data_IF_531556612175
#
_entry.id   IF_531556612175
#
_cell.length_a   1.000
_cell.length_b   1.000
_cell.length_c   1.000
_cell.angle_alpha   90.00
_cell.angle_beta   90.00
_cell.angle_gamma   90.00
#
_symmetry.space_group_name_H-M   'P 1'
#
loop_
_entity.id
_entity.type
_entity.pdbx_description
1 polymer ?
#
# COMPACT_ATOMS: atom_id res chain seq x y z
N UNK A 1 -4.32 23.96 19.28
CA UNK A 1 -3.15 23.91 20.02
C UNK A 1 -2.31 24.19 19.01
N UNK A 2 -0.87 24.45 19.73
CA UNK A 2 0.44 24.67 19.23
C UNK A 2 1.29 23.96 18.26
N UNK A 3 1.87 24.51 17.54
CA UNK A 3 2.58 23.21 16.86
C UNK A 3 2.99 21.72 17.63
N UNK A 4 3.99 22.02 18.51
CA UNK A 4 4.62 21.08 19.75
C UNK A 4 3.43 20.28 19.63
N UNK A 5 2.58 20.96 20.49
CA UNK A 5 1.51 19.71 21.12
C UNK A 5 0.84 18.89 20.06
N UNK A 6 0.52 19.34 18.71
CA UNK A 6 0.23 18.85 17.90
C UNK A 6 1.67 17.36 17.48
N UNK A 7 2.49 17.66 17.83
CA UNK A 7 3.52 16.05 17.57
C UNK A 7 3.30 15.12 18.63
N UNK A 8 3.00 15.83 20.06
CA UNK A 8 2.65 14.79 21.22
C UNK A 8 1.36 13.96 20.84
N UNK A 9 0.46 15.00 20.24
CA UNK A 9 -0.82 14.37 20.34
C UNK A 9 -1.08 13.61 18.93
N UNK A 10 -0.45 13.72 18.29
CA UNK A 10 -0.81 13.40 16.63
C UNK A 10 -0.20 11.73 16.95
N UNK A 11 -0.79 10.94 15.74
CA UNK A 11 -0.57 9.46 15.81
C UNK A 11 0.20 9.39 14.63
N UNK A 12 1.67 8.96 14.51
CA UNK A 12 2.62 9.38 13.66
C UNK A 12 2.76 7.44 13.26
N UNK A 13 3.26 7.33 12.06
CA UNK A 13 3.94 5.99 11.81
C UNK A 13 4.83 5.25 12.82
N UNK A 14 4.65 3.93 12.69
CA UNK A 14 5.10 3.49 13.92
C UNK A 14 6.79 3.47 13.35
N UNK A 15 6.90 3.90 14.00
CA UNK A 15 9.03 2.72 13.93
C UNK A 15 8.88 1.30 13.61
N UNK A 16 9.74 0.68 12.41
CA UNK A 16 9.31 -0.45 12.12
C UNK A 16 10.93 -1.24 12.04
N UNK A 17 11.45 -2.62 12.96
CA UNK A 17 12.28 -3.05 12.36
C UNK A 17 11.53 -4.52 11.36
N UNK A 18 12.20 -4.82 10.45
CA UNK A 18 11.98 -5.72 9.12
C UNK A 18 12.91 -6.91 9.42
N UNK A 19 12.69 -7.97 9.36
CA UNK A 19 13.47 -8.68 8.69
C UNK A 19 12.83 -9.94 7.51
N UNK A 20 13.47 -9.62 6.56
CA UNK A 20 12.59 -10.23 5.60
C UNK A 20 13.43 -11.23 4.19
N UNK A 21 12.91 -12.35 4.12
CA UNK A 21 13.43 -13.37 3.15
C UNK A 21 12.43 -13.47 2.16
N UNK A 22 13.10 -13.78 0.86
CA UNK A 22 12.77 -13.85 -0.09
C UNK A 22 13.41 -14.69 -1.25
N UNK A 23 12.78 -15.92 -1.52
CA UNK A 23 13.26 -16.98 -2.93
C UNK A 23 12.92 -16.65 -4.13
N UNK A 24 13.75 -16.06 -5.05
CA UNK A 24 13.83 -15.61 -6.35
C UNK A 24 14.76 -17.19 -7.53
N UNK A 25 14.17 -17.60 -8.16
CA UNK A 25 14.95 -18.41 -9.14
C UNK A 25 15.64 -17.71 -10.24
N UNK A 26 16.02 -19.08 -10.86
CA UNK A 26 17.34 -18.35 -11.54
C UNK A 26 16.25 -17.53 -13.28
N UNK A 27 14.72 -17.77 -13.44
CA UNK A 27 14.04 -17.59 -14.04
C UNK A 27 13.43 -16.09 -13.94
N UNK A 28 13.92 -15.98 -12.20
CA UNK A 28 13.50 -14.65 -12.13
C UNK A 28 11.87 -14.38 -11.62
N UNK A 29 11.65 -15.78 -10.70
CA UNK A 29 10.01 -16.13 -10.16
C UNK A 29 10.11 -16.42 -8.80
N UNK A 30 9.22 -15.82 -8.27
CA UNK A 30 9.61 -15.58 -6.70
C UNK A 30 8.51 -16.64 -6.16
N UNK A 31 9.30 -17.74 -5.50
CA UNK A 31 9.28 -18.93 -4.30
C UNK A 31 8.88 -18.63 -3.55
N UNK A 32 9.01 -17.83 -2.63
CA UNK A 32 8.12 -17.13 -1.44
C UNK A 32 8.50 -16.17 -0.57
N UNK A 33 8.03 -15.60 -0.08
CA UNK A 33 8.21 -14.45 0.84
C UNK A 33 7.64 -14.76 2.55
N UNK A 34 8.78 -14.39 3.45
CA UNK A 34 9.17 -14.60 4.72
C UNK A 34 9.47 -13.54 5.75
N UNK A 35 8.28 -13.08 6.02
CA UNK A 35 8.30 -11.31 6.99
C UNK A 35 8.22 -11.25 8.04
N UNK A 36 9.15 -10.97 9.14
CA UNK A 36 9.08 -10.39 10.52
C UNK A 36 9.00 -9.11 10.34
N UNK A 37 8.20 -8.80 11.30
CA UNK A 37 8.10 -6.70 11.83
C UNK A 37 7.74 -6.61 12.95
N UNK A 38 8.59 -6.28 13.34
CA UNK A 38 8.39 -5.65 14.97
C UNK A 38 8.16 -4.08 14.82
N UNK A 39 7.07 -3.79 15.55
CA UNK A 39 6.78 -2.16 15.36
C UNK A 39 6.35 -1.75 17.01
N UNK A 40 6.83 -0.46 16.96
CA UNK A 40 6.80 0.08 18.49
C UNK A 40 5.24 1.24 17.94
N UNK A 41 4.83 0.79 19.10
CA UNK A 41 3.19 1.00 19.00
C UNK A 41 2.72 2.12 19.68
N UNK A 42 3.95 3.04 20.60
CA UNK A 42 3.63 3.93 21.63
C UNK A 42 2.70 3.51 23.16
N UNK A 43 2.55 4.50 23.62
CA UNK A 43 1.65 4.31 25.32
C UNK A 43 0.59 3.42 25.08
N UNK A 44 -0.23 3.70 23.85
CA UNK A 44 -1.80 3.70 23.82
C UNK A 44 -1.77 2.17 22.68
N UNK A 45 -3.35 1.42 22.53
CA UNK A 45 -3.41 0.60 22.10
C UNK A 45 -3.55 1.44 19.97
N UNK A 46 -4.26 2.46 20.28
CA UNK A 46 -4.55 3.06 19.13
C UNK A 46 -5.04 2.14 17.78
N UNK A 47 -4.58 2.18 16.36
CA UNK A 47 -4.52 1.66 15.34
C UNK A 47 -3.51 0.55 15.41
N UNK A 48 -2.84 0.24 16.64
CA UNK A 48 -1.71 -1.17 16.40
C UNK A 48 -1.80 -2.46 15.68
N UNK A 49 -2.99 -2.68 16.25
CA UNK A 49 -4.17 -4.24 15.82
C UNK A 49 -3.93 -4.45 14.11
N UNK A 50 -4.10 -2.72 13.68
CA UNK A 50 -4.80 -2.76 12.45
C UNK A 50 -3.29 -2.65 11.57
N UNK A 51 -2.37 -1.89 11.92
CA UNK A 51 -0.90 -1.50 11.59
C UNK A 51 -0.46 -2.58 11.51
N UNK A 52 -0.44 -3.88 12.53
CA UNK A 52 0.12 -4.87 12.60
C UNK A 52 0.16 -5.89 10.94
N UNK A 53 -1.40 -5.81 11.01
CA UNK A 53 -2.27 -6.65 10.29
C UNK A 53 -1.64 -6.21 8.84
N UNK A 54 -1.66 -4.92 8.66
CA UNK A 54 -1.28 -4.06 7.57
C UNK A 54 -0.27 -4.74 7.03
N UNK A 55 0.96 -4.47 7.89
CA UNK A 55 2.52 -4.99 7.46
C UNK A 55 2.63 -6.74 6.92
N UNK A 56 1.65 -6.94 7.38
CA UNK A 56 1.76 -8.58 6.65
C UNK A 56 1.29 -8.47 5.36
N UNK A 57 -0.88 -8.31 5.51
CA UNK A 57 -1.47 -8.53 4.31
C UNK A 57 -1.37 -8.07 2.95
N UNK A 58 -0.73 -6.52 3.34
CA UNK A 58 -0.27 -5.52 1.90
C UNK A 58 0.78 -6.25 1.22
N UNK A 59 1.90 -7.28 1.37
CA UNK A 59 2.53 -7.64 0.99
C UNK A 59 2.69 -8.54 -0.53
N UNK A 60 0.97 -8.91 0.12
CA UNK A 60 0.76 -10.36 -1.10
C UNK A 60 0.12 -9.45 -2.46
N UNK A 61 0.17 -8.14 -2.82
CA UNK A 61 -0.20 -7.98 -4.37
C UNK A 61 1.13 -6.75 -4.16
N UNK A 62 1.59 -6.09 -5.64
CA UNK A 62 0.77 -6.82 -6.74
C UNK A 62 1.50 -7.95 -7.37
N UNK A 63 2.93 -8.92 -6.80
CA UNK A 63 2.66 -9.31 -7.04
C UNK A 63 2.77 -11.21 -6.76
N UNK A 64 2.62 -12.33 -7.59
CA UNK A 64 1.86 -13.77 -7.02
C UNK A 64 3.10 -14.05 -6.10
N UNK A 65 2.63 -14.81 -4.89
CA UNK A 65 3.90 -15.03 -3.99
C UNK A 65 2.88 -16.43 -3.73
N UNK A 66 2.92 -17.68 -4.16
CA UNK A 66 2.68 -18.84 -3.47
C UNK A 66 2.94 -18.93 -2.31
N UNK A 67 3.79 -18.86 -1.51
CA UNK A 67 4.37 -19.36 0.20
C UNK A 67 4.60 -17.84 0.57
N UNK A 68 4.12 -17.87 1.85
CA UNK A 68 3.58 -16.69 2.59
C UNK A 68 3.85 -17.00 4.18
N UNK A 69 4.66 -16.31 4.44
CA UNK A 69 4.72 -16.61 6.07
C UNK A 69 4.97 -14.54 6.57
N UNK A 70 4.09 -14.48 7.67
CA UNK A 70 4.33 -13.59 8.00
C UNK A 70 4.70 -13.60 9.72
N UNK A 71 4.98 -13.21 10.43
CA UNK A 71 5.00 -13.08 12.06
C UNK A 71 5.36 -11.48 12.47
N UNK A 72 4.33 -10.61 12.83
CA UNK A 72 4.30 -9.51 13.10
C UNK A 72 3.46 -9.14 14.85
N UNK A 73 4.89 -8.39 15.37
CA UNK A 73 4.93 -8.15 16.51
C UNK A 73 4.70 -6.60 17.06
N UNK A 74 4.12 -6.46 18.03
CA UNK A 74 3.83 -4.63 18.36
C UNK A 74 4.26 -4.63 19.55
N UNK A 75 5.03 -4.00 19.94
CA UNK A 75 5.11 -3.59 21.48
C UNK A 75 4.90 -2.00 21.78
N UNK A 76 4.35 -2.29 23.09
CA UNK A 76 3.91 -1.05 24.17
C UNK A 76 5.37 -0.16 23.95
N UNK A 77 5.38 0.77 24.02
CA UNK A 77 6.60 1.52 24.64
C UNK A 77 6.21 3.05 25.50
N UNK A 78 6.89 3.93 26.24
CA UNK A 78 7.13 5.35 27.19
C UNK A 78 6.85 6.81 25.69
N UNK A 79 6.69 6.07 24.63
CA UNK A 79 6.17 6.88 23.38
C UNK A 79 5.20 7.67 23.35
N UNK A 80 4.66 8.76 22.45
CA UNK A 80 3.51 8.92 22.13
C UNK A 80 2.83 8.08 21.25
N UNK A 81 1.16 7.47 21.40
CA UNK A 81 0.85 6.50 20.64
C UNK A 81 0.77 6.24 18.92
N UNK A 82 1.61 5.42 18.26
CA UNK A 82 1.41 5.49 16.49
C UNK A 82 0.17 5.45 16.29
N UNK A 83 0.02 5.42 14.81
CA UNK A 83 -1.61 4.83 14.46
C UNK A 83 -0.80 5.24 13.04
N UNK A 84 -2.34 5.58 12.39
CA UNK A 84 -2.30 5.02 11.15
C UNK A 84 -1.69 7.01 10.33
N UNK A 85 -0.95 6.37 9.22
CA UNK A 85 -0.39 7.49 8.57
C UNK A 85 -0.23 6.69 6.99
N UNK A 86 -0.48 7.74 5.89
CA UNK A 86 -0.73 7.70 4.32
C UNK A 86 -0.12 6.57 4.64
N UNK A 87 -0.68 5.38 3.71
CA UNK A 87 -0.04 3.95 3.51
C UNK A 87 -0.35 3.06 4.52
N UNK A 88 -0.68 3.28 5.41
CA UNK A 88 -1.10 2.57 6.80
C UNK A 88 -0.61 1.05 6.83
N UNK A 89 0.24 0.78 7.49
CA UNK A 89 1.04 -0.68 7.66
C UNK A 89 2.04 -1.03 6.60
N UNK A 90 1.19 -0.43 5.56
CA UNK A 90 1.92 -1.07 4.28
C UNK A 90 3.48 -0.42 3.88
N UNK A 91 4.01 0.82 4.42
CA UNK A 91 4.93 1.63 3.70
C UNK A 91 6.15 0.91 4.11
N UNK A 92 6.34 0.52 5.44
CA UNK A 92 7.92 0.20 5.63
C UNK A 92 8.18 -1.31 4.84
N UNK A 93 7.30 -2.22 5.39
CA UNK A 93 7.22 -3.40 4.63
C UNK A 93 7.58 -3.44 3.30
N UNK A 94 6.73 -2.59 2.52
CA UNK A 94 7.00 -2.57 0.90
C UNK A 94 8.16 -2.24 0.48
N UNK A 95 9.32 -0.82 1.67
CA UNK A 95 10.08 -0.44 1.22
C UNK A 95 11.48 -2.00 1.26
N UNK A 96 10.91 -2.65 2.09
CA UNK A 96 11.99 -3.80 2.44
C UNK A 96 11.57 -5.21 1.45
N UNK A 97 10.74 -5.02 1.14
CA UNK A 97 9.83 -6.03 0.02
C UNK A 97 10.88 -5.69 -1.27
N UNK A 98 10.81 -4.53 -1.72
CA UNK A 98 11.27 -3.43 -2.84
C UNK A 98 12.89 -3.85 -2.87
N UNK A 99 13.41 -2.89 -1.93
CA UNK A 99 15.04 -3.28 -1.64
C UNK A 99 15.17 -4.86 -2.00
N UNK A 100 14.47 -5.77 -1.30
CA UNK A 100 15.36 -7.07 -1.18
C UNK A 100 15.28 -7.87 -2.92
N UNK A 101 13.77 -7.10 -3.28
CA UNK A 101 13.79 -7.93 -4.76
C UNK A 101 14.83 -7.53 -5.66
N UNK A 102 14.92 -5.55 -5.60
CA UNK A 102 16.07 -4.88 -6.22
C UNK A 102 17.63 -5.47 -6.08
N UNK A 103 17.78 -6.08 -4.75
CA UNK A 103 19.31 -6.79 -4.48
C UNK A 103 19.61 -8.48 -4.62
N UNK A 104 18.29 -8.74 -5.41
CA UNK A 104 18.20 -10.40 -5.79
C UNK A 104 18.40 -10.11 -7.00
N UNK A 105 17.87 -8.85 -7.91
CA UNK A 105 17.78 -8.80 -9.20
C UNK A 105 19.10 -8.78 -9.55
N UNK A 106 20.14 -7.70 -9.16
CA UNK A 106 21.73 -7.71 -8.64
C UNK A 106 22.41 -8.71 -8.93
N UNK A 107 22.02 -9.39 -7.51
CA UNK A 107 22.67 -10.56 -7.69
C UNK A 107 22.48 -11.71 -8.90
N UNK A 108 21.28 -11.79 -8.93
CA UNK A 108 20.95 -13.08 -10.22
C UNK A 108 21.54 -11.97 -11.42
N UNK A 109 22.09 -11.13 -11.55
CA UNK A 109 22.33 -10.09 -12.89
C UNK A 109 20.89 -9.74 -13.49
N UNK A 110 19.52 -9.74 -13.37
CA UNK A 110 18.37 -9.73 -13.97
C UNK A 110 17.70 -8.11 -13.97
N UNK A 111 16.44 -8.35 -15.41
CA UNK A 111 16.39 -6.78 -15.26
C UNK A 111 15.11 -7.00 -13.78
N UNK A 112 15.14 -6.02 -12.96
CA UNK A 112 13.89 -5.84 -11.95
C UNK A 112 12.90 -5.18 -12.39
N UNK A 113 12.70 -4.65 -14.01
CA UNK A 113 11.23 -4.51 -14.51
C UNK A 113 10.79 -5.70 -15.02
N UNK A 114 11.51 -6.42 -15.50
CA UNK A 114 11.37 -7.59 -16.12
C UNK A 114 10.88 -8.87 -15.31
N UNK A 115 11.81 -8.82 -13.94
CA UNK A 115 11.65 -9.58 -13.09
C UNK A 115 9.79 -9.37 -12.51
N UNK A 116 9.54 -8.07 -12.26
CA UNK A 116 8.81 -7.70 -11.63
C UNK A 116 7.23 -7.47 -12.79
N UNK A 117 7.42 -7.42 -13.57
CA UNK A 117 6.24 -8.11 -14.74
C UNK A 117 6.32 -9.57 -15.13
N UNK A 118 6.89 -10.49 -14.98
CA UNK A 118 7.05 -11.96 -15.03
C UNK A 118 6.27 -12.44 -13.28
N UNK A 119 6.37 -11.69 -12.54
CA UNK A 119 5.46 -11.97 -11.11
C UNK A 119 4.48 -11.52 -11.09
N UNK A 120 4.05 -10.30 -11.87
CA UNK A 120 2.69 -9.50 -11.70
C UNK A 120 1.28 -11.07 -11.45
N UNK A 121 0.14 -10.49 -10.20
CA UNK A 121 -0.68 -11.53 -10.02
C UNK A 121 -1.83 -11.22 -11.23
N UNK A 122 -2.54 -12.35 -11.54
CA UNK A 122 -3.68 -11.79 -12.89
C UNK A 122 -4.64 -11.01 -12.19
N UNK A 123 -5.66 -10.38 -13.07
CA UNK A 123 -6.44 -10.16 -12.59
C UNK A 123 -7.68 -11.46 -12.43
N UNK A 124 -9.01 -10.83 -11.88
CA UNK A 124 -9.68 -11.78 -11.09
C UNK A 124 -9.21 -12.96 -10.62
N UNK A 125 -8.32 -12.78 -9.46
CA UNK A 125 -7.43 -13.72 -8.49
C UNK A 125 -7.91 -13.90 -7.21
N UNK A 126 -7.56 -14.74 -6.35
CA UNK A 126 -7.21 -14.83 -4.92
C UNK A 126 -5.58 -15.00 -4.63
N UNK A 127 -5.33 -13.96 -3.68
CA UNK A 127 -3.73 -14.27 -2.74
C UNK A 127 -3.99 -15.26 -2.44
N UNK A 128 -3.14 -16.06 -1.57
CA UNK A 128 -3.40 -17.10 -0.46
C UNK A 128 -3.64 -16.30 1.08
N UNK A 129 -3.63 -14.98 1.00
CA UNK A 129 -4.27 -14.47 2.70
C UNK A 129 -5.57 -14.06 2.02
N UNK A 130 -6.09 -14.84 0.81
CA UNK A 130 -7.74 -14.57 0.78
C UNK A 130 -8.00 -12.78 0.07
N UNK A 131 -7.18 -12.02 -0.75
CA UNK A 131 -7.70 -10.76 -1.53
C UNK A 131 -7.88 -11.40 -2.28
N UNK A 132 -9.05 -10.86 -3.01
CA UNK A 132 -9.59 -10.48 -4.17
C UNK A 132 -9.19 -9.60 -4.91
N UNK A 133 -8.22 -10.07 -6.23
CA UNK A 133 -7.77 -8.98 -6.74
C UNK A 133 -8.75 -8.73 -8.35
N UNK A 134 -9.61 -8.23 -8.49
CA UNK A 134 -10.77 -7.75 -9.38
C UNK A 134 -10.04 -7.52 -10.49
N UNK A 135 -9.11 -6.53 -10.32
CA UNK A 135 -8.16 -5.37 -11.52
C UNK A 135 -6.61 -5.58 -11.20
N UNK A 136 -6.06 -5.39 -12.34
CA UNK A 136 -4.56 -5.05 -12.13
C UNK A 136 -4.31 -4.73 -13.06
N UNK A 137 -3.80 -3.15 -12.86
CA UNK A 137 -2.92 -2.31 -14.00
C UNK A 137 -1.58 -2.41 -14.09
N UNK A 138 -1.04 -2.89 -12.95
CA UNK A 138 0.11 -2.47 -12.89
C UNK A 138 1.46 -3.14 -13.84
N UNK A 139 1.29 -4.02 -14.61
CA UNK A 139 1.86 -4.04 -16.25
C UNK A 139 2.11 -2.94 -16.79
N UNK A 140 0.79 -2.09 -17.29
CA UNK A 140 0.57 -1.51 -18.01
C UNK A 140 1.73 0.12 -17.32
N UNK A 141 1.31 0.02 -15.67
CA UNK A 141 1.94 1.19 -15.07
C UNK A 141 3.82 1.05 -15.25
N UNK A 142 4.17 -0.53 -15.08
CA UNK A 142 5.70 -0.72 -15.26
C UNK A 142 6.04 -0.30 -17.28
N UNK A 143 5.16 -1.04 -18.13
CA UNK A 143 5.89 -0.27 -19.55
C UNK A 143 5.57 1.06 -20.10
N UNK A 144 4.58 1.61 -19.18
CA UNK A 144 4.93 3.39 -19.66
C UNK A 144 5.99 3.84 -18.66
N UNK A 145 6.20 3.25 -17.47
CA UNK A 145 6.90 3.93 -16.78
C UNK A 145 8.38 3.34 -17.19
N UNK A 146 8.53 2.87 -17.77
CA UNK A 146 10.22 1.68 -18.24
C UNK A 146 10.39 2.92 -19.54
N UNK A 147 9.28 2.69 -20.67
CA UNK A 147 9.02 3.83 -22.11
C UNK A 147 9.35 5.06 -20.93
N UNK A 148 8.53 5.78 -20.75
CA UNK A 148 8.96 7.46 -20.15
C UNK A 148 9.90 7.64 -19.47
N UNK A 149 10.58 6.82 -18.61
CA UNK A 149 11.96 6.78 -18.16
C UNK A 149 13.13 7.02 -18.89
N UNK A 150 13.18 6.09 -20.16
CA UNK A 150 13.98 5.68 -21.07
C UNK A 150 14.76 4.79 -20.38
N UNK A 151 14.28 3.72 -19.59
CA UNK A 151 14.74 2.72 -19.00
C UNK A 151 16.07 2.01 -19.60
N UNK A 152 15.60 1.28 -20.67
CA UNK A 152 16.71 0.75 -21.43
C UNK A 152 17.89 1.29 -21.85
N UNK A 153 18.08 2.60 -22.13
CA UNK A 153 19.09 3.40 -22.28
C UNK A 153 19.50 3.84 -21.30
N UNK A 154 18.80 4.05 -19.79
CA UNK A 154 19.50 4.52 -18.70
C UNK A 154 20.19 3.15 -17.64
N UNK A 155 19.04 2.03 -17.80
CA UNK A 155 19.70 1.41 -17.02
C UNK A 155 20.92 0.73 -16.79
N UNK A 156 21.94 0.81 -16.26
CA UNK A 156 23.40 0.60 -15.94
C UNK A 156 24.56 1.44 -16.84
N UNK A 157 23.33 2.05 -17.67
CA UNK A 157 24.74 2.88 -18.54
C UNK A 157 24.75 4.27 -17.89
N UNK A 158 24.39 5.05 -16.56
CA UNK A 158 24.33 6.38 -16.57
C UNK A 158 25.71 6.63 -15.63
N UNK A 159 26.59 8.17 -15.93
CA UNK A 159 27.54 8.47 -15.24
C UNK A 159 27.86 7.91 -13.52
N UNK A 160 28.95 7.90 -13.20
CA UNK A 160 29.13 7.99 -12.09
C UNK A 160 28.45 8.55 -10.94
N UNK A 161 27.90 8.22 -9.88
CA UNK A 161 26.73 9.09 -9.06
C UNK A 161 25.84 9.19 -9.41
N UNK A 162 24.83 8.76 -10.76
CA UNK A 162 23.74 8.33 -11.35
C UNK A 162 23.49 7.24 -11.21
N UNK A 163 22.29 6.79 -10.74
CA UNK A 163 21.15 5.94 -10.74
C UNK A 163 19.92 5.93 -11.25
N UNK A 164 19.26 4.84 -11.65
CA UNK A 164 17.69 4.90 -11.83
C UNK A 164 17.26 3.38 -11.11
N UNK A 165 15.86 3.73 -10.62
CA UNK A 165 15.26 2.41 -9.95
C UNK A 165 13.60 2.40 -10.32
N UNK A 166 13.24 1.29 -9.73
CA UNK A 166 11.72 0.89 -10.33
C UNK A 166 11.58 0.53 -9.05
N UNK A 167 10.30 0.87 -8.50
CA UNK A 167 9.43 -0.40 -7.39
C UNK A 167 7.86 -0.15 -7.44
N UNK A 168 7.16 -1.03 -7.28
CA UNK A 168 5.73 -1.09 -7.40
C UNK A 168 5.22 -1.18 -5.83
N UNK A 169 4.12 0.06 -6.02
CA UNK A 169 3.06 -0.21 -4.98
C UNK A 169 1.52 -0.45 -5.24
N UNK A 170 1.50 -1.28 -4.19
CA UNK A 170 -0.09 -1.71 -3.56
C UNK A 170 -0.37 -1.29 -2.52
N UNK A 171 -1.73 -1.32 -2.51
CA UNK A 171 -2.87 -0.33 -1.64
C UNK A 171 -4.17 -0.54 -1.84
N UNK A 172 -5.20 -0.93 -0.45
CA UNK A 172 -6.71 -1.14 -0.66
C UNK A 172 -7.22 0.29 -0.68
N UNK A 173 -8.39 0.16 -1.83
CA UNK A 173 -9.50 1.55 -2.17
C UNK A 173 -10.76 0.76 -0.77
N UNK A 174 -9.77 1.35 0.51
CA UNK A 174 -10.92 1.41 1.48
C UNK A 174 -10.48 -0.27 2.17
N UNK A 175 -11.13 -0.23 3.11
CA UNK A 175 -10.73 -1.92 4.32
C UNK A 175 -12.20 -2.26 3.90
N UNK A 176 -12.39 -3.55 3.86
CA UNK A 176 -13.70 -4.39 3.32
C UNK A 176 -14.09 -4.61 4.67
N UNK A 177 -13.29 -4.71 6.11
CA UNK A 177 -14.37 -4.39 7.21
C UNK A 177 -13.95 -3.09 7.75
N UNK A 178 -15.62 -3.07 8.65
CA UNK A 178 -16.07 -2.27 9.39
C UNK A 178 -15.67 -2.12 10.51
N UNK A 179 -14.97 -0.85 10.98
CA UNK A 179 -14.52 -0.87 13.14
C UNK A 179 -15.87 -1.40 13.42
N UNK A 180 -17.04 -0.66 13.45
CA UNK A 180 -18.24 -0.99 14.21
C UNK A 180 -19.49 -1.90 13.46
N UNK A 181 -19.68 -3.41 13.56
CA UNK A 181 -20.15 -4.78 13.08
C UNK A 181 -21.54 -4.25 13.22
N UNK A 182 -22.23 -3.84 11.93
CA UNK A 182 -23.46 -3.19 12.01
C UNK A 182 -24.19 -3.88 10.71
N UNK A 183 -25.64 -3.99 10.76
CA UNK A 183 -25.75 -4.47 9.27
C UNK A 183 -26.42 -2.77 8.48
N UNK A 184 -25.78 -1.79 8.43
CA UNK A 184 -25.82 -0.92 7.59
C UNK A 184 -24.89 -0.53 6.34
N UNK A 185 -25.40 0.01 5.56
CA UNK A 185 -24.56 0.03 4.47
C UNK A 185 -23.29 1.07 4.72
N UNK A 186 -22.39 0.93 4.54
CA UNK A 186 -21.19 1.17 4.48
C UNK A 186 -20.62 3.09 3.94
N UNK A 187 -21.58 2.95 3.19
CA UNK A 187 -21.88 4.53 2.49
C UNK A 187 -23.18 5.20 2.40
N UNK A 188 -24.10 6.51 2.63
CA UNK A 188 -24.75 6.56 2.49
C UNK A 188 -25.02 8.16 1.53
N UNK A 189 -25.35 8.31 0.37
CA UNK A 189 -25.43 9.89 0.62
C UNK A 189 -27.36 9.55 0.06
N UNK A 190 -27.32 10.81 0.53
CA UNK A 190 -29.06 11.59 0.48
C UNK A 190 -28.92 13.00 -1.12
N UNK A 191 -29.71 12.54 -1.82
CA UNK A 191 -30.11 13.44 -2.89
C UNK A 191 -31.60 14.33 -2.72
N UNK A 192 -31.41 15.50 -2.43
CA UNK A 192 -32.55 16.52 -2.66
C UNK A 192 -32.62 17.52 -3.65
N UNK A 193 -33.82 17.16 -4.79
CA UNK A 193 -34.18 18.00 -5.91
C UNK A 193 -35.59 19.14 -5.56
N UNK A 194 -35.09 20.35 -5.58
CA UNK A 194 -36.16 21.35 -4.92
C UNK A 194 -36.80 21.89 -6.22
N UNK A 195 -37.77 22.79 -6.03
CA UNK A 195 -38.92 23.25 -6.83
C UNK A 195 -38.09 23.78 -7.88
N UNK A 196 -36.70 24.52 -7.75
CA UNK A 196 -35.88 25.30 -8.78
C UNK A 196 -35.30 24.88 -9.83
N UNK A 197 -35.16 23.09 -9.42
CA UNK A 197 -34.20 21.96 -9.93
C UNK A 197 -32.86 22.07 -9.37
N UNK A 198 -32.73 22.91 -8.85
CA UNK A 198 -31.25 22.81 -7.39
C UNK A 198 -31.55 21.46 -7.26
N UNK A 199 -30.10 20.18 -6.94
CA UNK A 199 -29.88 19.70 -6.46
C UNK A 199 -28.62 19.52 -5.35
N UNK A 200 -29.28 18.81 -4.73
CA UNK A 200 -28.45 19.11 -3.07
C UNK A 200 -27.77 17.77 -3.07
N UNK A 201 -26.69 17.24 -2.66
CA UNK A 201 -26.30 16.17 -2.25
C UNK A 201 -25.72 16.33 -0.93
N UNK A 202 -26.30 15.42 0.23
CA UNK A 202 -25.83 14.97 1.42
C UNK A 202 -24.88 13.82 1.68
N UNK A 203 -23.58 14.09 1.94
CA UNK A 203 -22.67 13.09 2.24
C UNK A 203 -22.05 12.94 3.61
N UNK A 204 -21.39 12.03 4.40
CA UNK A 204 -20.85 12.16 5.57
C UNK A 204 -19.01 12.32 5.28
N UNK A 205 -18.74 11.77 4.07
CA UNK A 205 -17.70 11.88 3.89
C UNK A 205 -16.99 13.14 4.41
N UNK A 206 -15.63 12.73 4.35
CA UNK A 206 -14.96 14.15 4.98
C UNK A 206 -14.38 14.53 3.82
N UNK A 207 -14.82 15.57 3.67
CA UNK A 207 -13.41 16.50 2.61
C UNK A 207 -12.40 16.94 3.63
N UNK A 208 -10.74 16.33 3.01
CA UNK A 208 -9.70 16.94 3.60
C UNK A 208 -8.75 17.74 3.00
N UNK A 209 -9.18 17.94 1.30
CA UNK A 209 -8.61 18.33 0.41
C UNK A 209 -8.57 17.08 -0.85
N UNK A 210 -8.87 16.20 -0.45
CA UNK A 210 -9.15 14.89 -1.61
C UNK A 210 -9.80 15.10 -2.68
N UNK A 211 -10.55 16.27 -2.55
CA UNK A 211 -11.78 15.90 -3.53
C UNK A 211 -12.92 15.30 -3.65
N UNK A 212 -13.18 14.40 -2.48
CA UNK A 212 -14.41 13.61 -2.32
C UNK A 212 -15.92 14.55 -2.91
N UNK A 213 -15.94 16.23 -2.38
CA UNK A 213 -17.25 16.52 -2.64
C UNK A 213 -17.13 16.83 -4.87
N UNK A 214 -16.52 17.03 -4.63
CA UNK A 214 -15.92 17.23 -6.30
C UNK A 214 -16.36 16.20 -7.07
N UNK A 215 -16.00 14.84 -6.72
CA UNK A 215 -15.85 13.71 -6.84
C UNK A 215 -17.54 13.27 -7.00
N UNK A 216 -18.37 13.26 -5.85
CA UNK A 216 -19.73 12.87 -5.79
C UNK A 216 -20.47 13.87 -6.67
N UNK A 217 -20.27 14.92 -6.46
CA UNK A 217 -20.92 16.58 -7.62
C UNK A 217 -20.75 15.29 -9.13
N UNK A 218 -19.04 15.30 -9.82
CA UNK A 218 -19.23 14.68 -10.99
C UNK A 218 -19.85 13.03 -11.09
N UNK A 219 -20.29 12.01 -10.16
CA UNK A 219 -21.02 11.03 -10.07
C UNK A 219 -22.42 11.29 -10.19
N UNK A 220 -23.02 12.28 -9.41
CA UNK A 220 -24.53 13.13 -9.64
C UNK A 220 -24.72 13.60 -10.53
N UNK A 221 -23.85 14.36 -11.44
CA UNK A 221 -24.17 15.03 -12.25
C UNK A 221 -24.17 14.35 -13.90
N UNK A 222 -23.37 12.98 -13.96
CA UNK A 222 -22.70 11.93 -15.38
C UNK A 222 -24.40 10.93 -15.11
#
# INVERSE_FOLDING_TARGET
MPRCSRFLSNHGRHPTHTEIAMGLDEQGKISFLDLHAQIDGGAWGSFGVVTTYYNGVLNMGPYAIENFRYHGQRAYTNKTPCGAMRGHGAVNSRFALETLLDELCEAAKLDPCEVRLNNLLPSNCTTVNGFRITSNGTRECIERSRTASEWDRKFRKLPFGRGIGVACGFYISGSAHRIHFNDLPQSTVHIKIDMDGGITVHCMAAEIGQGSDTMLAQCVAE
#
